data_IF_889375333672
#
_entry.id   IF_889375333672
#
_cell.length_a   1.000
_cell.length_b   1.000
_cell.length_c   1.000
_cell.angle_alpha   90.00
_cell.angle_beta   90.00
_cell.angle_gamma   90.00
#
_symmetry.space_group_name_H-M   'P 1'
#
loop_
_entity.id
_entity.type
_entity.pdbx_description
1 polymer ?
#
# COMPACT_ATOMS: atom_id res chain seq x y z
N UNK A 1 20.54 -2.17 20.50
CA UNK A 1 19.17 -2.35 20.40
C UNK A 1 18.52 -3.19 18.98
N UNK A 2 18.83 -4.31 19.04
CA UNK A 2 18.22 -5.02 18.35
C UNK A 2 16.84 -4.80 17.81
N UNK A 3 16.14 -4.26 16.68
CA UNK A 3 14.36 -4.09 17.21
C UNK A 3 14.68 -5.30 16.23
N UNK A 4 13.56 -6.27 16.64
CA UNK A 4 13.60 -7.67 15.92
C UNK A 4 12.92 -6.96 14.45
N UNK A 5 13.50 -7.17 13.61
CA UNK A 5 13.50 -6.54 12.24
C UNK A 5 12.52 -7.70 11.91
N UNK A 6 10.90 -7.90 11.64
CA UNK A 6 9.88 -9.03 11.19
C UNK A 6 10.77 -9.51 9.73
N UNK A 7 10.82 -10.87 9.32
CA UNK A 7 10.97 -11.43 7.96
C UNK A 7 10.87 -10.04 6.87
N UNK A 8 12.26 -9.30 6.72
CA UNK A 8 11.75 -8.28 5.46
C UNK A 8 11.76 -9.18 4.42
N UNK A 9 10.30 -8.57 3.70
CA UNK A 9 9.88 -9.01 2.74
C UNK A 9 9.70 -8.09 1.83
N UNK A 10 9.14 -8.68 0.24
CA UNK A 10 9.02 -7.33 -0.74
C UNK A 10 7.39 -7.38 -1.39
N UNK A 11 7.18 -6.32 -1.84
CA UNK A 11 5.32 -6.43 -2.76
C UNK A 11 5.46 -7.29 -3.86
N UNK A 12 4.48 -7.92 -3.72
CA UNK A 12 4.63 -8.55 -5.11
C UNK A 12 4.24 -7.71 -6.33
N UNK A 13 5.27 -7.59 -7.67
CA UNK A 13 5.12 -6.72 -8.46
C UNK A 13 3.67 -6.35 -8.92
N UNK A 14 3.69 -5.04 -9.58
CA UNK A 14 2.31 -5.07 -9.82
C UNK A 14 1.51 -3.48 -9.55
N UNK A 15 0.00 -3.25 -10.51
CA UNK A 15 -0.49 -2.12 -9.75
C UNK A 15 -1.37 -2.05 -8.62
N UNK A 16 -0.98 -1.17 -7.54
CA UNK A 16 -1.93 -1.08 -6.00
C UNK A 16 -2.71 0.11 -6.39
N UNK A 17 -4.04 -0.37 -6.30
CA UNK A 17 -5.35 0.48 -6.70
C UNK A 17 -6.15 0.77 -5.14
N UNK A 18 -5.83 2.10 -4.60
CA UNK A 18 -6.69 2.31 -3.54
C UNK A 18 -7.80 2.40 -3.57
N UNK A 19 -8.97 2.14 -3.37
CA UNK A 19 -10.44 2.60 -2.70
C UNK A 19 -10.91 2.33 -1.65
N UNK A 20 -11.98 3.48 -1.33
CA UNK A 20 -12.19 3.49 -0.16
C UNK A 20 -13.57 2.86 -0.42
N UNK A 21 -14.53 1.99 0.78
CA UNK A 21 -15.80 1.46 0.38
C UNK A 21 -16.95 3.13 0.48
N UNK A 22 -17.54 2.26 -0.22
CA UNK A 22 -18.46 3.82 -0.16
C UNK A 22 -19.35 3.19 0.50
N UNK A 23 -20.51 4.26 0.38
CA UNK A 23 -21.85 4.24 1.03
C UNK A 23 -23.02 3.56 0.43
N UNK A 24 -23.85 2.72 1.16
CA UNK A 24 -25.18 1.85 0.75
C UNK A 24 -25.71 2.61 -0.39
N UNK A 25 -26.03 4.12 -0.16
CA UNK A 25 -27.01 4.77 -1.85
C UNK A 25 -25.69 4.82 -2.64
N UNK A 26 -24.73 4.45 -2.94
CA UNK A 26 -23.81 4.74 -3.86
C UNK A 26 -22.63 3.39 -4.80
N UNK A 27 -21.42 3.41 -5.03
CA UNK A 27 -20.91 2.67 -5.84
C UNK A 27 -20.31 2.03 -4.29
N UNK A 28 -19.86 0.94 -4.59
CA UNK A 28 -19.38 -0.19 -3.53
C UNK A 28 -18.15 -0.27 -3.05
N UNK A 29 -17.34 0.72 -3.98
CA UNK A 29 -16.02 1.02 -3.69
C UNK A 29 -15.69 2.52 -4.82
N UNK A 30 -14.94 3.64 -4.32
CA UNK A 30 -14.90 4.99 -4.70
C UNK A 30 -13.33 4.90 -4.81
N UNK A 31 -12.70 4.60 -6.00
CA UNK A 31 -11.16 4.89 -5.95
C UNK A 31 -10.84 6.05 -5.93
N UNK A 32 -9.45 6.02 -5.10
CA UNK A 32 -8.57 7.35 -4.52
C UNK A 32 -7.02 7.26 -6.36
N UNK A 33 -7.78 7.94 -6.80
CA UNK A 33 -6.64 8.17 -8.38
C UNK A 33 -5.26 8.22 -7.25
N UNK A 34 -5.47 9.40 -6.49
CA UNK A 34 -4.19 9.96 -6.20
C UNK A 34 -3.27 9.23 -5.18
N UNK A 35 -3.90 7.73 -4.73
CA UNK A 35 -3.18 7.02 -3.78
C UNK A 35 -2.92 5.36 -4.43
N UNK A 36 -2.71 5.57 -6.36
CA UNK A 36 -2.07 4.46 -7.01
C UNK A 36 -0.95 4.58 -6.86
N UNK A 37 -0.72 2.92 -6.69
CA UNK A 37 1.43 3.23 -6.62
C UNK A 37 1.75 1.74 -7.50
N UNK A 38 2.94 1.49 -7.95
CA UNK A 38 3.05 0.66 -9.15
C UNK A 38 4.30 -0.12 -8.21
N UNK A 39 4.27 -1.10 -7.96
CA UNK A 39 5.91 -1.69 -7.23
C UNK A 39 6.43 -2.60 -8.87
N UNK A 40 7.27 -2.20 -9.07
CA UNK A 40 8.05 -2.36 -10.65
C UNK A 40 9.38 -3.42 -9.77
N UNK A 41 9.92 -3.07 -8.88
CA UNK A 41 11.18 -3.13 -7.82
C UNK A 41 11.10 -3.79 -6.39
N UNK A 42 12.21 -4.39 -6.14
CA UNK A 42 11.85 -5.14 -5.00
C UNK A 42 11.21 -4.08 -3.81
N UNK A 43 11.90 -3.05 -3.54
CA UNK A 43 11.87 -2.02 -2.70
C UNK A 43 11.52 -0.95 -2.79
N UNK A 44 10.99 -0.37 -4.41
CA UNK A 44 10.36 0.70 -4.54
C UNK A 44 9.57 0.50 -5.33
N UNK A 45 8.15 1.83 -5.73
CA UNK A 45 7.41 1.83 -5.99
C UNK A 45 7.32 3.66 -6.91
N UNK A 46 6.72 3.24 -7.78
CA UNK A 46 6.23 4.39 -8.61
C UNK A 46 4.68 5.02 -8.43
N UNK A 47 4.50 6.20 -8.12
CA UNK A 47 3.03 6.71 -8.61
C UNK A 47 3.48 8.12 -9.72
N UNK A 48 1.51 8.42 -10.40
CA UNK A 48 1.87 9.35 -11.02
C UNK A 48 2.33 10.52 -10.30
N UNK A 49 2.90 11.07 -9.52
CA UNK A 49 3.41 12.40 -8.37
C UNK A 49 4.99 11.83 -8.56
N UNK A 50 5.82 10.61 -8.73
CA UNK A 50 6.47 10.30 -8.71
C UNK A 50 7.28 9.36 -7.74
N UNK A 51 8.63 8.90 -7.77
CA UNK A 51 8.79 7.44 -7.12
C UNK A 51 9.48 7.65 -6.02
N UNK A 52 9.66 6.15 -4.94
CA UNK A 52 9.48 6.25 -3.52
C UNK A 52 10.27 4.70 -3.31
N UNK A 53 10.51 4.68 -2.23
CA UNK A 53 10.98 3.64 -1.31
C UNK A 53 9.92 2.89 -0.48
N UNK A 54 10.10 1.64 0.26
CA UNK A 54 8.78 1.42 1.44
C UNK A 54 9.55 0.42 1.59
N UNK A 55 8.96 0.31 2.98
CA UNK A 55 10.34 -1.16 3.60
C UNK A 55 8.63 -2.35 4.06
N UNK A 56 8.85 -3.53 3.89
CA UNK A 56 8.03 -4.42 3.77
C UNK A 56 8.52 -5.21 5.27
N UNK A 57 8.11 -5.62 6.27
CA UNK A 57 8.28 -6.14 7.48
C UNK A 57 6.99 -7.31 8.07
N UNK A 58 7.22 -8.17 7.48
CA UNK A 58 6.15 -9.06 8.37
C UNK A 58 4.71 -8.80 7.38
N UNK A 59 3.92 -8.15 8.04
CA UNK A 59 2.54 -8.00 7.65
C UNK A 59 2.57 -6.50 6.94
N UNK A 60 3.47 -5.30 7.46
CA UNK A 60 3.51 -3.77 7.67
C UNK A 60 4.21 -3.47 6.45
N UNK A 61 4.09 -2.45 5.92
CA UNK A 61 4.27 -1.92 4.69
C UNK A 61 4.74 -0.34 5.25
N UNK A 62 5.75 0.05 5.21
CA UNK A 62 6.07 1.40 5.64
C UNK A 62 6.82 2.61 4.41
N UNK A 63 6.12 3.40 3.99
CA UNK A 63 6.83 3.89 2.76
C UNK A 63 7.54 5.31 3.21
N UNK A 64 8.98 5.16 3.21
CA UNK A 64 10.13 5.75 3.97
C UNK A 64 10.79 6.88 3.00
N UNK A 65 10.09 7.60 2.03
CA UNK A 65 10.45 8.15 0.82
C UNK A 65 9.30 8.09 -0.42
N UNK A 66 9.59 9.06 -0.66
CA UNK A 66 8.70 9.55 -1.84
C UNK A 66 7.20 10.50 -1.69
N UNK A 67 6.35 10.64 -2.24
CA UNK A 67 4.95 11.63 -2.18
C UNK A 67 4.44 10.76 -1.18
N UNK A 68 4.67 9.34 -1.09
CA UNK A 68 3.32 8.69 -0.25
C UNK A 68 4.38 8.59 1.23
N UNK A 69 5.80 9.33 1.45
CA UNK A 69 6.84 9.15 2.64
C UNK A 69 5.72 9.32 4.32
N UNK A 70 5.54 8.34 4.64
CA UNK A 70 5.27 8.38 6.27
C UNK A 70 3.67 7.65 6.11
N UNK A 71 3.09 7.03 5.35
CA UNK A 71 2.18 6.99 5.16
C UNK A 71 2.60 4.73 5.53
N UNK A 72 1.77 4.03 6.27
CA UNK A 72 1.84 2.85 6.72
C UNK A 72 0.36 1.99 6.17
N UNK A 73 0.49 0.79 5.62
CA UNK A 73 -0.25 -0.59 4.72
C UNK A 73 0.11 -1.29 6.11
N UNK A 74 -1.14 -2.73 6.07
CA UNK A 74 -1.30 -3.33 6.16
C UNK A 74 -1.75 -4.29 5.13
N UNK A 75 -0.77 -5.55 5.25
CA UNK A 75 -1.14 -6.67 4.45
C UNK A 75 -1.63 -7.97 5.24
N UNK A 76 -3.41 -7.46 4.52
CA UNK A 76 -4.56 -8.14 5.11
C UNK A 76 -4.81 -9.68 3.98
N UNK A 77 -4.53 -9.60 3.20
CA UNK A 77 -4.25 -10.79 2.37
C UNK A 77 -3.44 -10.73 1.25
N UNK A 78 -3.16 -11.96 0.38
CA UNK A 78 -2.07 -12.08 -0.54
C UNK A 78 -1.93 -10.89 -1.58
N UNK A 79 -3.04 -10.29 -2.12
CA UNK A 79 -2.88 -9.43 -3.08
C UNK A 79 -3.84 -8.14 -2.39
N UNK A 80 -3.84 -7.59 -1.22
CA UNK A 80 -4.65 -7.01 -0.28
C UNK A 80 -4.18 -6.44 0.68
N UNK A 81 -3.94 -4.82 1.08
CA UNK A 81 -3.29 -3.95 2.00
C UNK A 81 -4.43 -3.17 2.02
N UNK A 82 -4.36 -2.91 3.10
CA UNK A 82 -5.26 -1.63 4.10
C UNK A 82 -4.56 -0.75 4.48
N UNK A 83 -4.58 0.56 4.13
CA UNK A 83 -3.95 1.98 5.03
C UNK A 83 -4.06 1.99 6.34
N UNK A 84 -2.93 1.56 7.19
CA UNK A 84 -3.14 2.15 8.95
C UNK A 84 -3.21 3.55 8.52
N UNK A 85 -3.88 4.53 9.82
CA UNK A 85 -3.74 5.63 9.79
C UNK A 85 -2.84 5.85 10.62
N UNK A 86 -2.83 7.14 11.21
CA UNK A 86 -1.63 7.74 12.44
C UNK A 86 -1.24 7.12 13.54
N UNK A 87 -2.31 6.85 13.76
CA UNK A 87 -2.38 5.89 15.16
C UNK A 87 -2.28 3.91 14.86
N UNK A 88 -1.96 3.71 13.38
CA UNK A 88 -1.68 2.60 13.31
C UNK A 88 -3.31 1.61 13.47
N UNK A 89 -4.30 2.12 12.92
CA UNK A 89 -5.01 1.46 12.96
C UNK A 89 -5.55 1.42 11.57
N UNK A 90 -6.06 0.18 11.06
CA UNK A 90 -7.35 -0.08 10.04
C UNK A 90 -8.04 0.50 9.71
N UNK A 91 -7.60 1.15 8.33
CA UNK A 91 -8.24 2.97 8.16
C UNK A 91 -9.33 1.95 6.72
N UNK A 92 -10.39 2.82 6.58
CA UNK A 92 -11.47 2.40 5.43
C UNK A 92 -10.65 2.26 4.38
N UNK A 93 -9.42 2.92 3.82
CA UNK A 93 -9.19 2.42 2.20
C UNK A 93 -8.26 1.19 2.23
N UNK A 94 -8.39 0.46 1.48
CA UNK A 94 -8.37 -0.60 0.82
C UNK A 94 -7.31 -0.88 -0.52
N UNK A 95 -6.29 -1.25 -0.67
CA UNK A 95 -5.62 -1.33 -1.61
C UNK A 95 -5.66 -2.22 -2.40
N UNK A 96 -5.97 -3.33 -3.73
CA UNK A 96 -6.22 -4.32 -4.30
C UNK A 96 -4.97 -4.31 -5.29
N UNK A 97 -3.91 -5.24 -5.21
CA UNK A 97 -3.03 -5.44 -6.52
C UNK A 97 -3.84 -6.17 -7.38
N UNK A 98 -3.29 -5.16 -8.56
CA UNK A 98 -4.46 -5.99 -9.95
C UNK A 98 -2.56 -6.50 -10.64
N UNK A 99 -2.77 -7.39 -11.23
CA UNK A 99 -2.06 -7.61 -11.77
C UNK A 99 -1.77 -7.83 -13.08
N UNK A 100 -0.87 -6.81 -12.76
CA UNK A 100 -1.02 -5.84 -14.53
C UNK A 100 0.25 -6.77 -15.15
N UNK A 101 -0.04 -7.30 -16.26
CA UNK A 101 0.41 -7.90 -17.35
C UNK A 101 1.47 -6.53 -17.72
N UNK A 102 2.63 -6.32 -17.02
CA UNK A 102 3.82 -5.72 -17.72
C UNK A 102 4.88 -6.16 -18.46
#
# INVERSE_FOLDING_TARGET
MAQSAGKLSTLPHGIYQCSLPGDAAGAAWVDLPGKQFIIDNASSYHTADGAGTYLFTGNRVTFTRGPMNGMQFERTGSQTLRWLDEKGELSRVRCTRRAGSI
#
